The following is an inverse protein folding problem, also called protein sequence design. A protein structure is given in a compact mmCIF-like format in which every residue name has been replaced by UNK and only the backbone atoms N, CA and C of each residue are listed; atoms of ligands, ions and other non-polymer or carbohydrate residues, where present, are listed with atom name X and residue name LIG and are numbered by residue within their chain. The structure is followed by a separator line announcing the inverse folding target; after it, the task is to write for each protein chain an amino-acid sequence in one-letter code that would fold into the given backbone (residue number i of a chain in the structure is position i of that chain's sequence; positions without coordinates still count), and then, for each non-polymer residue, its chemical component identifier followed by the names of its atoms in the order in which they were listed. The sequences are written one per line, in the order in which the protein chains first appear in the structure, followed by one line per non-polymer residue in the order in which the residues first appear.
data_IF_120745290637
#
_entry.id   IF_120745290637
#
_cell.length_a   1.000
_cell.length_b   1.000
_cell.length_c   1.000
_cell.angle_alpha   90.00
_cell.angle_beta   90.00
_cell.angle_gamma   90.00
#
_symmetry.space_group_name_H-M   'P 1'
#
loop_
_entity.id
_entity.type
_entity.pdbx_description
1 polymer ?
#
# COMPACT_ATOMS: atom_id res chain seq x y z
N UNK A 1 51.28 0.08 21.01
CA UNK A 1 50.43 1.12 20.46
C UNK A 1 49.74 0.58 19.18
N UNK A 2 48.32 0.08 19.85
CA UNK A 2 47.27 -0.70 18.95
C UNK A 2 46.19 0.48 18.64
N UNK A 3 46.04 0.96 17.64
CA UNK A 3 45.62 1.81 16.78
C UNK A 3 43.80 1.15 16.88
N UNK A 4 43.13 1.38 17.76
CA UNK A 4 41.35 1.01 17.05
C UNK A 4 41.16 2.02 16.72
N UNK A 5 41.12 1.35 14.95
CA UNK A 5 39.98 2.11 14.23
C UNK A 5 38.55 1.73 15.38
N UNK A 6 37.85 3.27 15.75
CA UNK A 6 36.49 3.32 15.55
C UNK A 6 35.91 3.52 14.35
N UNK A 7 35.30 2.47 13.84
CA UNK A 7 34.43 2.76 12.73
C UNK A 7 33.17 4.11 13.46
N UNK A 8 32.96 5.19 12.66
CA UNK A 8 32.10 6.04 13.06
C UNK A 8 30.42 5.56 12.38
N UNK A 9 29.87 5.50 13.28
CA UNK A 9 28.24 5.78 12.32
C UNK A 9 27.32 4.32 12.36
N UNK A 10 26.24 3.65 12.75
CA UNK A 10 25.31 3.04 12.85
C UNK A 10 24.75 3.79 11.18
N UNK A 11 24.99 2.84 10.82
CA UNK A 11 24.60 2.78 8.95
C UNK A 11 22.47 2.77 9.69
N UNK A 12 21.84 3.27 8.93
CA UNK A 12 20.97 3.34 9.25
C UNK A 12 20.33 2.18 8.39
N UNK A 13 19.37 1.14 8.58
CA UNK A 13 19.23 -0.12 8.23
C UNK A 13 18.48 0.15 7.02
N UNK A 14 18.69 0.05 5.78
CA UNK A 14 18.16 0.13 4.47
C UNK A 14 16.10 0.02 4.28
N UNK A 15 15.85 -0.77 4.97
CA UNK A 15 14.54 -0.64 5.35
C UNK A 15 13.77 0.69 5.34
N UNK A 16 14.54 1.01 6.82
CA UNK A 16 14.50 2.19 7.82
C UNK A 16 14.30 3.18 6.95
N UNK A 17 15.26 3.63 6.12
CA UNK A 17 15.98 4.51 4.62
C UNK A 17 14.29 4.83 4.29
N UNK A 18 13.62 3.54 3.72
CA UNK A 18 12.73 3.71 2.82
C UNK A 18 11.68 3.89 3.42
N UNK A 19 10.98 3.72 4.49
CA UNK A 19 10.26 4.29 5.50
C UNK A 19 10.26 5.16 5.77
N UNK A 20 11.85 5.79 5.57
CA UNK A 20 11.99 7.46 5.90
C UNK A 20 11.38 8.39 4.69
N UNK A 21 11.23 7.40 2.95
CA UNK A 21 11.03 7.91 2.19
C UNK A 21 12.65 8.30 1.61
N UNK A 22 13.28 7.79 2.09
CA UNK A 22 14.94 7.76 0.84
C UNK A 22 14.68 7.00 -0.46
N UNK A 23 15.38 7.71 -1.64
CA UNK A 23 15.09 6.59 -2.84
C UNK A 23 17.06 6.12 -2.54
N UNK A 24 16.50 4.79 -2.34
CA UNK A 24 17.98 3.72 -2.34
C UNK A 24 18.71 3.50 -3.74
N UNK A 25 20.06 3.28 -3.58
CA UNK A 25 20.76 3.03 -4.68
C UNK A 25 20.54 1.75 -5.23
N UNK A 26 20.07 1.47 -6.76
CA UNK A 26 19.92 0.09 -7.48
C UNK A 26 20.83 -0.54 -6.83
N UNK A 27 20.09 -1.66 -6.85
CA UNK A 27 20.67 -3.03 -6.33
C UNK A 27 21.34 -3.00 -4.86
N UNK A 28 20.56 -2.13 -4.46
CA UNK A 28 20.32 -1.90 -2.47
C UNK A 28 20.01 -3.53 -1.39
N UNK A 29 20.93 -4.37 -0.98
CA UNK A 29 20.54 -5.31 -0.52
C UNK A 29 20.01 -5.35 0.88
N UNK A 30 18.88 -5.97 1.39
CA UNK A 30 18.26 -5.62 2.94
C UNK A 30 17.54 -4.26 2.63
N UNK A 31 16.68 -4.12 1.34
CA UNK A 31 15.60 -2.54 0.99
C UNK A 31 14.81 -3.56 1.97
N UNK A 32 14.59 -5.16 1.63
CA UNK A 32 13.50 -5.14 2.11
C UNK A 32 12.08 -5.19 0.87
N UNK A 33 11.15 -5.88 1.05
CA UNK A 33 9.99 -6.38 0.17
C UNK A 33 9.00 -5.54 -0.21
N UNK A 34 9.67 -4.35 0.18
CA UNK A 34 8.22 -2.94 -0.44
C UNK A 34 9.79 -2.15 -1.49
N UNK A 35 10.83 -2.30 -1.17
CA UNK A 35 12.07 -2.17 -2.59
C UNK A 35 11.43 -2.52 -3.99
N UNK A 36 10.77 -1.41 -4.64
CA UNK A 36 10.75 -1.55 -6.32
C UNK A 36 11.54 -0.09 -7.01
N UNK A 37 11.88 -1.22 -8.13
CA UNK A 37 12.88 0.20 -9.11
C UNK A 37 11.79 1.16 -9.07
N UNK A 38 12.41 2.14 -9.03
CA UNK A 38 11.44 3.49 -9.27
C UNK A 38 12.25 4.26 -10.37
N UNK A 39 11.32 4.63 -11.13
CA UNK A 39 11.48 5.41 -12.50
C UNK A 39 11.30 6.93 -12.16
N UNK A 40 12.66 7.76 -13.26
CA UNK A 40 11.81 9.10 -13.29
C UNK A 40 10.84 9.10 -14.45
N UNK A 41 10.01 9.71 -14.20
CA UNK A 41 9.09 9.71 -15.50
C UNK A 41 9.32 11.67 -15.86
N UNK A 42 10.10 12.16 -16.64
CA UNK A 42 9.62 13.74 -17.60
C UNK A 42 8.52 13.93 -18.11
N UNK A 43 7.52 14.81 -17.90
CA UNK A 43 6.97 15.20 -18.85
C UNK A 43 7.21 17.39 -19.17
N UNK A 44 6.71 17.33 -19.95
CA UNK A 44 6.45 18.35 -21.03
C UNK A 44 4.64 19.23 -20.56
N UNK A 45 5.04 20.56 -20.61
CA UNK A 45 3.81 21.49 -20.47
C UNK A 45 3.49 22.56 -20.75
N UNK A 46 2.25 23.41 -22.07
CA UNK A 46 2.84 24.05 -22.98
C UNK A 46 2.89 25.53 -21.86
N UNK A 47 1.95 25.23 -21.04
CA UNK A 47 2.48 26.24 -19.59
C UNK A 47 3.40 26.49 -18.87
N UNK A 48 4.14 25.81 -19.12
CA UNK A 48 5.51 25.29 -18.37
C UNK A 48 6.96 25.95 -19.26
N UNK A 49 6.71 26.09 -20.61
CA UNK A 49 7.83 27.15 -21.21
C UNK A 49 9.35 25.85 -21.20
N UNK A 50 10.16 25.69 -20.80
CA UNK A 50 11.58 25.03 -21.38
C UNK A 50 11.34 23.78 -20.05
N UNK A 51 10.79 24.35 -18.81
CA UNK A 51 10.55 23.61 -17.58
C UNK A 51 9.84 22.22 -18.36
N UNK A 52 11.10 21.07 -17.20
CA UNK A 52 10.54 19.87 -17.23
C UNK A 52 9.88 19.44 -15.81
N UNK A 53 8.75 18.65 -15.76
CA UNK A 53 8.89 17.91 -14.93
C UNK A 53 8.79 16.89 -14.43
N UNK A 54 9.69 16.49 -13.23
CA UNK A 54 10.23 14.52 -12.93
C UNK A 54 9.33 14.30 -11.97
N UNK A 55 8.34 13.12 -12.25
CA UNK A 55 8.12 12.44 -10.89
C UNK A 55 8.96 11.62 -11.01
N UNK A 56 8.90 10.60 -9.78
CA UNK A 56 9.29 9.63 -9.03
C UNK A 56 8.22 8.75 -9.22
N UNK A 57 8.07 7.55 -9.81
CA UNK A 57 7.15 6.89 -9.76
C UNK A 57 7.84 5.11 -9.62
N UNK A 58 7.19 4.29 -9.30
CA UNK A 58 7.30 2.87 -9.02
C UNK A 58 7.17 2.29 -10.82
N UNK A 59 8.41 1.85 -11.25
CA UNK A 59 8.21 1.31 -12.48
C UNK A 59 7.11 0.32 -13.06
N UNK A 60 6.44 -0.22 -11.98
CA UNK A 60 5.54 -1.28 -12.04
C UNK A 60 4.20 0.16 -12.68
N UNK A 61 4.20 1.34 -11.91
CA UNK A 61 2.86 2.18 -12.34
C UNK A 61 3.43 3.15 -13.48
N UNK A 62 4.30 2.98 -13.80
CA UNK A 62 4.67 4.24 -15.13
C UNK A 62 3.52 4.49 -16.32
N UNK A 63 2.77 3.15 -16.75
CA UNK A 63 2.28 3.80 -17.49
C UNK A 63 0.15 4.45 -17.53
N UNK A 64 0.35 3.61 -16.14
CA UNK A 64 -0.70 4.44 -14.87
C UNK A 64 -0.49 6.16 -15.01
N UNK A 65 0.50 6.33 -14.59
CA UNK A 65 1.01 7.73 -14.25
C UNK A 65 0.66 8.64 -15.66
N UNK A 66 1.55 8.14 -16.45
CA UNK A 66 1.34 8.52 -17.95
C UNK A 66 -0.12 8.87 -18.36
N UNK A 67 -0.88 8.21 -18.02
CA UNK A 67 -2.72 8.99 -17.98
C UNK A 67 -2.93 9.10 -17.01
N UNK A 68 -2.67 9.65 -15.68
CA UNK A 68 -3.21 10.34 -15.28
C UNK A 68 -2.58 11.85 -15.08
N UNK A 69 -1.36 11.70 -15.72
CA UNK A 69 -0.52 13.18 -15.94
C UNK A 69 -0.84 14.14 -17.63
N UNK A 70 -1.20 12.95 -18.39
CA UNK A 70 -2.30 13.43 -19.68
C UNK A 70 -3.26 13.95 -19.19
N UNK A 71 -4.10 13.28 -18.52
CA UNK A 71 -5.61 14.51 -18.23
C UNK A 71 -5.13 15.85 -17.73
N UNK A 72 -4.05 15.92 -17.24
CA UNK A 72 -3.39 17.52 -16.65
C UNK A 72 -2.46 18.41 -17.95
N UNK A 73 -2.84 17.50 -19.18
CA UNK A 73 -2.24 17.87 -20.02
C UNK A 73 -0.56 17.87 -20.38
N UNK A 74 0.03 17.06 -19.47
CA UNK A 74 1.00 16.90 -19.41
C UNK A 74 1.58 15.65 -20.50
N UNK A 75 2.49 15.84 -21.30
CA UNK A 75 3.40 15.20 -22.41
C UNK A 75 4.85 14.21 -21.74
N UNK A 76 4.49 13.25 -21.72
CA UNK A 76 6.14 12.21 -21.43
C UNK A 76 7.37 12.94 -22.27
N UNK A 77 8.29 13.01 -21.88
CA UNK A 77 9.36 13.51 -22.52
C UNK A 77 10.34 12.08 -21.97
N UNK A 78 11.26 11.94 -23.45
CA UNK A 78 12.00 10.57 -23.19
C UNK A 78 11.39 9.31 -22.47
N UNK A 79 12.17 8.30 -22.77
CA UNK A 79 12.05 7.31 -21.95
C UNK A 79 12.22 7.25 -20.53
N UNK A 80 11.53 6.21 -19.91
CA UNK A 80 11.52 6.40 -18.38
C UNK A 80 13.39 5.94 -17.90
N UNK A 81 13.89 6.46 -16.85
CA UNK A 81 15.06 6.19 -16.34
C UNK A 81 15.01 5.72 -14.84
N UNK A 82 15.55 4.14 -14.79
CA UNK A 82 15.37 3.82 -13.11
C UNK A 82 16.45 4.69 -12.66
N UNK A 83 15.91 5.31 -11.51
CA UNK A 83 16.83 6.02 -10.56
C UNK A 83 17.43 5.48 -9.09
N UNK A 84 16.81 4.35 -8.91
CA UNK A 84 16.84 3.67 -7.49
C UNK A 84 15.65 2.65 -7.46
N UNK A 85 15.86 2.05 -6.17
CA UNK A 85 14.63 1.73 -5.22
C UNK A 85 13.94 2.93 -4.24
N UNK A 86 12.56 2.51 -4.65
CA UNK A 86 11.63 3.18 -4.03
C UNK A 86 10.48 2.28 -3.26
N UNK A 87 9.79 2.89 -2.33
CA UNK A 87 9.10 2.42 -1.45
C UNK A 87 7.37 1.85 -2.74
N UNK A 88 7.46 0.38 -2.66
CA UNK A 88 5.72 0.24 -3.90
C UNK A 88 4.78 0.69 -3.19
N UNK A 89 4.20 1.31 -4.21
CA UNK A 89 2.66 1.78 -3.97
C UNK A 89 1.75 1.49 -4.79
N UNK A 90 0.62 1.81 -4.44
CA UNK A 90 -0.44 1.39 -5.16
C UNK A 90 -0.97 2.75 -5.54
N UNK A 91 -1.38 2.75 -6.87
CA UNK A 91 -2.16 3.82 -7.35
C UNK A 91 -3.03 4.52 -6.47
N UNK A 92 -2.56 5.35 -5.90
CA UNK A 92 -3.61 6.33 -4.98
C UNK A 92 -4.88 7.53 -5.09
N UNK A 93 -5.73 8.17 -5.29
CA UNK A 93 -6.73 8.28 -5.45
C UNK A 93 -5.78 10.19 -5.49
N UNK A 94 -6.01 11.19 -6.36
CA UNK A 94 -7.49 10.73 -7.85
C UNK A 94 -6.49 10.42 -8.45
N UNK A 95 -4.82 9.70 -8.69
CA UNK A 95 -4.26 9.71 -10.00
C UNK A 95 -5.20 7.97 -10.52
N UNK A 96 -5.65 6.85 -9.59
CA UNK A 96 -6.36 5.95 -9.38
C UNK A 96 -7.66 6.59 -10.75
N UNK A 97 -8.25 7.02 -10.29
CA UNK A 97 -9.47 7.49 -11.18
C UNK A 97 -9.17 8.31 -12.31
N UNK A 98 -8.33 9.14 -12.37
CA UNK A 98 -7.82 9.75 -13.89
C UNK A 98 -6.90 8.76 -15.12
N UNK A 99 -6.28 7.67 -14.24
CA UNK A 99 -6.24 6.50 -15.12
C UNK A 99 -7.15 5.75 -15.70
N UNK A 100 -8.40 5.39 -14.42
CA UNK A 100 -9.13 4.41 -14.87
C UNK A 100 -10.53 4.80 -15.60
N UNK A 101 -10.69 6.35 -15.31
CA UNK A 101 -12.00 6.72 -15.23
C UNK A 101 -11.95 8.27 -15.79
N UNK A 102 -11.17 8.37 -17.04
CA UNK A 102 -10.56 10.12 -17.11
C UNK A 102 -12.25 10.36 -17.10
N UNK A 103 -13.11 10.17 -17.51
CA UNK A 103 -14.46 11.03 -18.08
C UNK A 103 -14.76 11.67 -16.85
N UNK A 104 -14.61 10.68 -15.82
CA UNK A 104 -14.61 11.82 -14.55
C UNK A 104 -14.00 12.28 -13.70
N UNK A 105 -12.79 12.45 -13.99
CA UNK A 105 -11.60 12.93 -13.82
C UNK A 105 -11.56 14.76 -13.11
N UNK A 106 -12.42 15.08 -13.79
CA UNK A 106 -12.82 16.81 -13.18
C UNK A 106 -13.40 16.73 -11.77
N UNK A 107 -14.40 15.62 -11.70
CA UNK A 107 -14.78 15.29 -10.56
C UNK A 107 -14.13 14.42 -9.16
N UNK A 108 -12.98 13.93 -9.81
CA UNK A 108 -12.15 13.77 -8.64
C UNK A 108 -11.16 14.74 -8.35
N UNK A 109 -10.23 15.36 -9.26
CA UNK A 109 -9.71 16.72 -8.81
C UNK A 109 -10.64 17.60 -7.89
N UNK A 110 -11.88 17.94 -8.29
CA UNK A 110 -12.57 18.78 -7.00
C UNK A 110 -12.49 18.32 -6.01
N UNK A 111 -11.94 17.21 -5.42
CA UNK A 111 -12.34 16.71 -3.98
C UNK A 111 -10.61 17.01 -3.23
N UNK A 112 -9.56 17.05 -4.18
CA UNK A 112 -8.39 16.91 -3.88
C UNK A 112 -8.10 18.05 -3.19
N UNK A 113 -8.75 19.67 -2.88
CA UNK A 113 -8.32 20.81 -1.82
C UNK A 113 -8.77 20.16 -0.53
N UNK A 114 -10.40 19.89 -0.41
CA UNK A 114 -11.21 19.03 1.07
C UNK A 114 -10.28 18.38 1.86
N UNK A 115 -9.42 17.29 0.81
CA UNK A 115 -8.47 16.21 1.35
C UNK A 115 -7.62 16.86 2.04
N UNK A 116 -6.81 18.03 1.07
CA UNK A 116 -5.69 18.27 1.70
C UNK A 116 -5.98 19.29 3.37
N UNK A 117 -7.27 19.59 2.88
CA UNK A 117 -7.60 20.55 4.28
C UNK A 117 -7.63 20.07 5.43
N UNK A 118 -8.10 18.25 5.00
CA UNK A 118 -8.44 17.32 6.24
C UNK A 118 -6.78 16.56 6.46
N UNK A 119 -5.83 16.51 5.73
CA UNK A 119 -4.90 16.41 6.18
C UNK A 119 -3.73 17.08 7.35
N UNK A 120 -4.37 18.14 6.55
CA UNK A 120 -3.57 19.34 7.45
C UNK A 120 -4.26 19.28 9.17
N UNK A 121 -5.22 18.89 8.85
CA UNK A 121 -6.29 19.35 10.49
C UNK A 121 -5.83 17.76 10.89
N UNK A 122 -5.39 16.50 10.19
CA UNK A 122 -5.79 15.46 10.78
C UNK A 122 -4.80 15.19 12.34
N UNK A 123 -3.54 15.88 12.33
CA UNK A 123 -3.09 15.51 13.64
C UNK A 123 -3.84 16.62 14.46
N UNK A 124 -3.92 17.62 14.69
CA UNK A 124 -4.65 18.76 15.79
C UNK A 124 -5.70 18.71 15.75
N UNK A 125 -6.67 17.84 14.99
CA UNK A 125 -8.66 18.14 15.20
C UNK A 125 -8.54 17.17 14.26
N UNK A 126 -8.37 15.88 14.78
CA UNK A 126 -8.61 14.09 14.03
C UNK A 126 -9.66 13.83 14.19
N UNK A 127 -10.85 14.21 14.57
CA UNK A 127 -12.26 13.89 14.82
C UNK A 127 -13.07 14.98 13.15
N UNK A 128 -12.32 16.27 13.51
CA UNK A 128 -13.18 17.40 12.33
C UNK A 128 -12.74 16.87 10.83
N UNK A 129 -11.34 16.31 10.98
CA UNK A 129 -10.87 16.03 9.63
C UNK A 129 -11.29 14.28 9.20
N UNK A 130 -12.03 13.28 10.32
CA UNK A 130 -12.63 12.35 9.76
C UNK A 130 -14.00 12.74 9.30
N UNK A 131 -14.87 13.41 10.24
CA UNK A 131 -16.06 13.81 10.01
C UNK A 131 -16.20 14.10 8.25
N UNK A 132 -15.05 14.92 8.12
CA UNK A 132 -15.06 16.10 6.57
C UNK A 132 -15.08 15.08 5.70
N UNK A 133 -13.77 13.97 5.71
CA UNK A 133 -13.54 12.72 4.99
C UNK A 133 -15.06 11.59 4.80
N UNK A 134 -15.94 11.86 6.02
CA UNK A 134 -16.87 11.10 6.01
C UNK A 134 -17.85 11.90 4.99
N UNK A 135 -18.21 13.00 5.17
CA UNK A 135 -18.66 13.87 4.61
C UNK A 135 -18.39 14.13 3.05
N UNK A 136 -17.22 14.02 2.94
CA UNK A 136 -16.72 13.84 1.14
C UNK A 136 -17.40 12.58 0.40
N UNK A 137 -17.01 11.23 1.61
CA UNK A 137 -17.27 9.72 0.93
C UNK A 137 -18.95 10.03 0.71
N UNK A 138 -20.00 10.73 1.58
CA UNK A 138 -21.26 10.50 1.22
C UNK A 138 -21.64 11.42 0.02
N UNK A 139 -21.39 12.57 -0.19
CA UNK A 139 -21.13 13.46 -1.35
C UNK A 139 -20.97 12.23 -2.73
N UNK A 140 -19.74 11.50 -2.60
CA UNK A 140 -19.22 10.87 -3.59
C UNK A 140 -20.26 9.70 -3.94
N UNK A 141 -20.49 8.90 -2.81
CA UNK A 141 -21.24 7.84 -2.73
C UNK A 141 -22.62 8.05 -4.12
N UNK A 142 -23.06 9.50 -3.57
CA UNK A 142 -24.53 9.89 -4.50
C UNK A 142 -24.48 9.80 -6.30
N UNK A 143 -23.22 10.01 -6.55
CA UNK A 143 -22.44 10.18 -8.07
C UNK A 143 -21.62 9.28 -8.53
N UNK A 144 -20.52 9.34 -7.78
CA UNK A 144 -19.04 8.16 -8.23
C UNK A 144 -19.19 7.32 -7.34
N UNK A 145 -19.64 6.63 -6.91
CA UNK A 145 -19.33 5.70 -6.16
C UNK A 145 -18.31 4.48 -6.35
N UNK A 146 -17.65 4.55 -7.64
CA UNK A 146 -16.68 3.81 -7.78
C UNK A 146 -15.26 4.47 -7.64
N UNK A 147 -15.28 6.06 -6.84
CA UNK A 147 -14.27 6.68 -6.44
C UNK A 147 -14.20 6.02 -4.80
N UNK A 148 -14.99 5.80 -4.23
CA UNK A 148 -15.28 5.88 -2.22
C UNK A 148 -13.83 4.77 -2.32
N UNK A 149 -13.52 3.10 -2.58
CA UNK A 149 -12.35 2.86 -2.41
C UNK A 149 -11.27 3.73 -2.58
N UNK A 150 -10.88 4.25 -3.02
CA UNK A 150 -9.52 5.10 -3.84
C UNK A 150 -9.10 6.48 -2.47
N UNK A 151 -10.77 6.43 -2.77
CA UNK A 151 -10.68 8.03 -1.66
C UNK A 151 -10.32 7.39 -0.32
N UNK A 152 -11.51 6.55 0.17
CA UNK A 152 -10.95 5.62 1.66
C UNK A 152 -9.75 5.68 1.81
N UNK A 153 -8.88 4.78 1.20
CA UNK A 153 -7.78 4.66 1.17
C UNK A 153 -7.04 5.87 1.31
N UNK A 154 -6.88 6.74 0.44
CA UNK A 154 -6.25 7.73 0.46
C UNK A 154 -6.38 8.41 1.83
N UNK A 155 -7.48 8.94 2.18
CA UNK A 155 -7.93 9.13 3.62
C UNK A 155 -7.51 8.84 4.59
N UNK A 156 -7.11 7.22 4.59
CA UNK A 156 -6.78 6.37 5.49
C UNK A 156 -4.89 6.72 5.85
N UNK A 157 -4.33 7.07 4.60
CA UNK A 157 -3.11 7.35 4.72
C UNK A 157 -3.14 8.71 4.95
N UNK A 158 -3.87 9.58 5.02
CA UNK A 158 -3.74 10.85 5.58
C UNK A 158 -3.41 10.84 7.49
N UNK A 159 -4.69 10.02 8.06
CA UNK A 159 -4.36 9.25 9.38
C UNK A 159 -3.40 8.43 9.24
N UNK A 160 -2.45 7.49 8.69
CA UNK A 160 -1.88 6.78 9.05
C UNK A 160 -0.39 7.67 8.76
N UNK A 161 -0.23 8.81 8.25
CA UNK A 161 0.96 10.31 8.38
C UNK A 161 0.46 11.27 9.59
N UNK A 162 -0.54 10.96 10.21
CA UNK A 162 -0.95 11.81 11.37
C UNK A 162 -0.82 10.92 12.91
N UNK A 163 -0.24 9.66 12.49
CA UNK A 163 -0.19 8.27 13.70
C UNK A 163 -1.12 8.41 14.43
N UNK A 164 -2.53 8.01 13.45
CA UNK A 164 -3.85 7.85 14.11
C UNK A 164 -4.27 6.50 13.31
N UNK A 165 -3.61 5.27 13.61
CA UNK A 165 -3.74 3.94 13.36
C UNK A 165 -5.28 3.53 13.10
N UNK A 166 -5.75 4.17 14.40
CA UNK A 166 -7.53 3.66 14.43
C UNK A 166 -8.47 4.02 13.83
N UNK A 167 -8.26 5.21 12.67
CA UNK A 167 -9.20 6.11 11.91
C UNK A 167 -8.76 5.76 11.05
N UNK A 168 -7.13 5.44 10.46
CA UNK A 168 -6.63 4.73 9.66
C UNK A 168 -7.27 3.19 9.17
N UNK A 169 -7.52 2.44 10.51
CA UNK A 169 -8.33 1.46 9.87
C UNK A 169 -9.49 0.93 9.96
N UNK A 170 -10.43 2.16 9.92
CA UNK A 170 -11.43 2.87 9.84
C UNK A 170 -11.49 2.69 8.59
N UNK A 171 -10.85 3.98 7.99
CA UNK A 171 -11.44 4.08 6.75
C UNK A 171 -11.12 2.86 5.84
N UNK A 172 -9.65 2.21 6.28
CA UNK A 172 -9.51 1.21 5.32
C UNK A 172 -10.88 -0.11 5.28
N UNK A 173 -11.56 0.28 6.30
CA UNK A 173 -12.38 -1.05 6.48
C UNK A 173 -13.95 -0.32 5.46
N UNK A 174 -14.14 0.92 5.68
CA UNK A 174 -15.37 1.66 5.12
C UNK A 174 -14.86 1.48 3.24
N UNK A 175 -13.65 1.31 2.62
CA UNK A 175 -13.39 0.80 1.26
C UNK A 175 -13.38 -0.21 0.98
N UNK A 176 -13.56 -1.19 1.96
CA UNK A 176 -13.88 -2.72 1.28
C UNK A 176 -15.46 -2.75 1.74
N UNK A 177 -16.26 -2.11 2.29
CA UNK A 177 -17.36 -2.19 2.35
C UNK A 177 -18.20 -0.89 1.75
N UNK A 178 -17.41 0.18 1.35
CA UNK A 178 -17.68 0.38 -0.28
C UNK A 178 -17.67 -0.47 -1.43
N UNK A 179 -16.98 -1.29 -1.77
CA UNK A 179 -16.45 -2.20 -2.70
C UNK A 179 -18.00 -2.98 -2.48
N UNK A 180 -18.03 -3.87 -1.48
CA UNK A 180 -19.01 -4.50 -1.43
C UNK A 180 -20.59 -4.07 -1.68
N UNK A 181 -20.89 -2.92 -1.12
CA UNK A 181 -22.39 -2.36 -1.08
C UNK A 181 -22.55 -1.81 -2.51
N UNK A 182 -21.59 -1.21 -3.23
CA UNK A 182 -21.75 -0.81 -4.78
C UNK A 182 -21.71 -1.61 -5.79
N UNK A 183 -21.28 -2.97 -5.56
CA UNK A 183 -20.39 -4.08 -6.55
C UNK A 183 -19.25 -3.78 -7.60
N UNK A 184 -18.25 -3.29 -6.87
CA UNK A 184 -17.26 -2.64 -7.50
C UNK A 184 -16.34 -3.74 -8.02
N UNK A 185 -16.06 -3.75 -9.14
CA UNK A 185 -15.11 -4.85 -9.18
C UNK A 185 -13.46 -4.45 -8.44
N UNK A 186 -12.81 -5.19 -7.68
CA UNK A 186 -11.34 -5.65 -6.98
C UNK A 186 -10.69 -5.70 -7.54
N UNK A 187 -9.41 -4.89 -7.78
CA UNK A 187 -8.04 -5.46 -8.05
C UNK A 187 -7.37 -5.93 -6.83
N UNK A 188 -7.34 -7.44 -7.26
CA UNK A 188 -6.48 -7.88 -6.05
C UNK A 188 -5.04 -7.64 -6.22
N UNK A 189 -4.37 -7.57 -7.09
CA UNK A 189 -2.88 -6.84 -6.86
C UNK A 189 -2.66 -5.63 -6.37
N UNK A 190 -3.79 -4.69 -6.73
CA UNK A 190 -4.18 -3.48 -6.15
C UNK A 190 -4.12 -3.86 -4.11
N UNK A 191 -4.85 -4.45 -3.95
CA UNK A 191 -5.54 -4.57 -3.08
C UNK A 191 -4.58 -5.41 -2.08
N UNK A 192 -3.53 -6.20 -2.42
CA UNK A 192 -2.88 -7.11 -1.96
C UNK A 192 -1.34 -5.90 -1.55
N UNK A 193 -1.29 -4.76 -2.14
CA UNK A 193 -0.40 -3.74 -1.95
C UNK A 193 -1.26 -2.90 -0.40
N UNK A 194 -2.38 -2.67 -0.96
CA UNK A 194 -3.06 -1.65 0.25
C UNK A 194 -3.16 -2.57 1.40
N UNK A 195 -3.68 -3.71 1.34
CA UNK A 195 -3.40 -4.84 2.53
C UNK A 195 -2.03 -4.63 3.50
N UNK A 196 -0.82 -4.77 2.47
CA UNK A 196 0.60 -4.51 3.50
C UNK A 196 0.74 -3.12 4.00
N UNK A 197 0.31 -2.43 3.17
CA UNK A 197 0.63 -1.53 3.19
C UNK A 197 0.26 -0.51 4.49
N UNK A 198 -1.08 -0.77 4.63
CA UNK A 198 -2.33 -0.58 6.22
C UNK A 198 -1.32 -1.68 7.52
N UNK A 199 -1.43 -2.78 7.13
CA UNK A 199 -0.73 -3.82 7.89
C UNK A 199 0.45 -3.25 8.60
N UNK A 200 1.56 -3.10 7.96
CA UNK A 200 3.01 -2.29 8.50
C UNK A 200 3.00 -0.97 9.01
N UNK A 201 1.40 -0.57 8.75
CA UNK A 201 1.66 0.96 9.12
C UNK A 201 0.52 0.60 10.53
N UNK A 202 0.75 -0.51 11.14
CA UNK A 202 -0.04 -1.21 12.01
C UNK A 202 -1.74 -0.68 12.48
N UNK A 203 -2.40 -0.47 11.34
CA UNK A 203 -3.91 0.01 11.25
C UNK A 203 -4.66 -1.07 10.93
N UNK A 204 -4.29 -2.50 10.47
CA UNK A 204 -4.78 -3.61 10.66
C UNK A 204 -4.37 -4.82 11.68
N UNK A 205 -5.51 -4.94 12.54
CA UNK A 205 -5.33 -6.16 13.10
C UNK A 205 -5.51 -7.32 12.25
N UNK A 206 -4.68 -8.27 12.70
CA UNK A 206 -4.66 -9.41 12.21
C UNK A 206 -6.29 -10.60 12.16
N UNK A 207 -7.15 -9.78 13.03
CA UNK A 207 -8.58 -9.99 12.65
C UNK A 207 -8.73 -9.64 11.19
N UNK A 208 -8.72 -8.52 10.63
CA UNK A 208 -8.69 -8.28 9.37
C UNK A 208 -8.17 -8.41 7.89
N UNK A 209 -6.91 -9.33 8.44
CA UNK A 209 -6.27 -10.05 7.50
C UNK A 209 -6.67 -11.70 7.28
N UNK A 210 -7.23 -12.00 8.81
CA UNK A 210 -8.41 -13.27 8.37
C UNK A 210 -9.57 -13.03 7.79
N UNK A 211 -10.20 -11.93 7.63
CA UNK A 211 -10.86 -11.57 6.74
C UNK A 211 -11.20 -11.52 5.66
N UNK A 212 -9.75 -10.51 5.57
CA UNK A 212 -9.01 -10.83 3.89
C UNK A 212 -8.74 -11.96 3.24
N UNK A 213 -8.39 -13.32 4.15
CA UNK A 213 -8.15 -14.66 3.47
C UNK A 213 -9.40 -14.87 3.03
N UNK A 214 -10.36 -14.91 4.17
CA UNK A 214 -11.77 -15.13 3.76
C UNK A 214 -12.37 -14.51 2.49
N UNK A 215 -12.22 -13.00 2.20
CA UNK A 215 -12.88 -12.93 1.09
C UNK A 215 -11.93 -12.93 -0.20
N UNK A 216 -10.90 -14.06 0.41
CA UNK A 216 -10.31 -14.03 -1.19
C UNK A 216 -10.67 -15.87 -1.66
N UNK A 217 -11.09 -16.50 -0.91
CA UNK A 217 -11.96 -17.44 -1.25
C UNK A 217 -13.51 -17.41 -1.79
N UNK A 218 -13.69 -16.12 -2.13
CA UNK A 218 -15.21 -15.41 -2.44
C UNK A 218 -14.60 -15.28 -3.86
N UNK A 219 -13.54 -14.68 -4.38
CA UNK A 219 -13.08 -13.91 -4.88
C UNK A 219 -11.99 -14.71 -6.02
N UNK A 220 -11.36 -15.23 -5.33
CA UNK A 220 -10.21 -16.24 -7.06
C UNK A 220 -10.09 -17.79 -6.49
N UNK A 221 -9.58 -18.18 -7.53
CA UNK A 221 -9.27 -19.45 -7.31
C UNK A 221 -8.67 -19.91 -6.01
N UNK A 222 -9.06 -20.92 -5.26
CA UNK A 222 -8.50 -21.62 -4.21
C UNK A 222 -7.18 -21.64 -3.89
N UNK A 223 -6.50 -22.05 -5.04
CA UNK A 223 -4.85 -22.02 -4.98
C UNK A 223 -4.20 -20.63 -5.22
N UNK A 224 -5.11 -19.57 -6.12
CA UNK A 224 -4.55 -18.32 -5.81
C UNK A 224 -4.57 -17.16 -4.87
N UNK A 225 -5.40 -17.88 -3.85
CA UNK A 225 -6.35 -17.14 -2.24
C UNK A 225 -4.90 -17.99 -1.05
N UNK A 226 -4.34 -19.09 -1.35
CA UNK A 226 -3.39 -19.38 -0.35
C UNK A 226 -2.16 -19.04 -1.06
N UNK A 227 -1.44 -18.44 -2.36
CA UNK A 227 -0.87 -17.73 -2.80
C UNK A 227 -0.69 -16.45 -2.34
N UNK A 228 -2.19 -15.58 -2.65
CA UNK A 228 -1.89 -14.30 -2.09
C UNK A 228 -1.85 -14.06 -0.53
N UNK A 229 -2.33 -14.81 0.44
CA UNK A 229 -2.61 -14.97 1.70
C UNK A 229 -1.03 -15.29 2.09
N UNK A 230 -0.24 -16.26 1.78
CA UNK A 230 0.91 -16.93 2.34
C UNK A 230 1.83 -15.57 2.08
N UNK A 231 1.55 -15.18 1.11
CA UNK A 231 2.46 -14.15 0.83
C UNK A 231 2.29 -12.56 1.75
N UNK A 232 1.16 -12.08 1.62
CA UNK A 232 1.02 -11.32 2.12
C UNK A 232 1.22 -11.35 3.67
N UNK A 233 1.13 -12.59 4.79
CA UNK A 233 1.75 -12.75 5.68
C UNK A 233 3.38 -12.34 5.84
N UNK A 234 3.81 -13.73 4.77
CA UNK A 234 5.58 -13.29 4.62
C UNK A 234 5.87 -11.90 4.84
N UNK A 235 5.34 -11.14 3.93
CA UNK A 235 5.39 -9.74 3.74
C UNK A 235 5.25 -9.05 4.25
N UNK A 236 4.48 -9.28 5.54
CA UNK A 236 4.18 -7.95 6.35
C UNK A 236 5.23 -8.50 8.03
N UNK A 237 5.22 -9.51 8.25
CA UNK A 237 6.66 -10.50 9.21
C UNK A 237 8.14 -10.15 8.67
N UNK A 238 8.55 -9.84 7.32
CA UNK A 238 9.37 -9.40 7.03
C UNK A 238 9.54 -7.81 7.12
N UNK A 239 8.60 -7.34 6.48
CA UNK A 239 8.44 -6.03 7.11
C UNK A 239 8.76 -5.05 8.42
N UNK A 240 8.66 -6.31 9.50
CA UNK A 240 8.87 -6.33 10.99
C UNK A 240 8.08 -6.44 12.17
N UNK A 241 6.48 -6.84 11.46
CA UNK A 241 5.65 -7.48 11.85
C UNK A 241 5.83 -8.93 12.90
N UNK A 242 5.52 -8.65 13.99
CA UNK A 242 5.48 -10.45 14.46
C UNK A 242 4.37 -11.37 14.03
N UNK A 243 4.67 -12.75 13.24
CA UNK A 243 4.14 -13.30 12.88
C UNK A 243 2.75 -13.77 14.27
N UNK A 244 1.69 -14.82 13.24
CA UNK A 244 0.60 -14.85 14.23
C UNK A 244 0.34 -16.34 13.78
N UNK A 245 -0.29 -17.20 15.00
CA UNK A 245 -0.73 -18.34 14.99
C UNK A 245 -1.66 -18.54 14.30
N UNK A 246 -3.11 -17.50 14.40
CA UNK A 246 -3.97 -17.14 13.55
C UNK A 246 -3.71 -17.32 11.95
N UNK A 247 -2.78 -17.06 11.65
CA UNK A 247 -2.45 -16.22 10.34
C UNK A 247 -2.25 -18.09 9.99
N UNK A 248 -1.09 -18.68 10.11
CA UNK A 248 -0.67 -19.88 10.58
C UNK A 248 -2.22 -21.47 9.96
N UNK A 249 -3.10 -20.80 11.32
CA UNK A 249 -4.14 -21.65 11.10
C UNK A 249 -5.28 -21.34 9.80
N UNK A 250 -5.45 -19.63 9.15
CA UNK A 250 -5.69 -19.23 8.16
C UNK A 250 -4.91 -19.99 6.97
N UNK A 251 -3.62 -20.19 6.80
CA UNK A 251 -3.15 -20.88 6.02
C UNK A 251 -3.45 -22.19 6.07
N UNK A 252 -3.60 -22.80 6.80
CA UNK A 252 -4.06 -24.11 7.15
C UNK A 252 -5.07 -24.63 6.24
N UNK A 253 -6.35 -23.46 6.31
CA UNK A 253 -7.54 -23.34 6.06
C UNK A 253 -7.66 -23.10 4.56
N UNK A 254 -6.90 -22.61 4.16
CA UNK A 254 -6.78 -22.51 2.81
C UNK A 254 -6.48 -23.27 1.88
N UNK A 255 -5.01 -24.00 2.61
CA UNK A 255 -4.43 -25.03 1.96
C UNK A 255 -5.83 -26.35 2.23
N UNK A 256 -6.51 -26.20 2.77
CA UNK A 256 -7.28 -27.66 2.64
C UNK A 256 -8.00 -27.14 1.57
N UNK A 257 -8.91 -25.64 1.23
CA UNK A 257 -9.24 -25.35 0.21
C UNK A 257 -9.07 -25.39 -1.49
N UNK A 258 -7.76 -25.12 -0.90
CA UNK A 258 -7.10 -25.53 -2.95
C UNK A 258 -6.99 -27.00 -2.79
N UNK A 259 -7.00 -28.22 -2.06
CA UNK A 259 -6.80 -29.60 -1.71
C UNK A 259 -5.32 -29.60 -1.79
N UNK A 260 -4.53 -28.99 -1.24
CA UNK A 260 -3.41 -28.91 -0.95
C UNK A 260 -2.97 -29.15 0.43
N UNK A 261 -2.07 -30.16 1.07
CA UNK A 261 -1.45 -30.63 2.00
C UNK A 261 -1.38 -29.30 3.14
N UNK A 262 -2.19 -29.59 4.43
CA UNK A 262 -2.41 -28.19 5.11
C UNK A 262 -1.12 -28.43 6.38
N UNK A 263 -0.60 -29.44 6.46
CA UNK A 263 0.28 -29.43 7.07
C UNK A 263 2.00 -29.34 6.38
N UNK A 264 1.62 -29.50 5.42
CA UNK A 264 3.16 -29.31 4.38
C UNK A 264 2.99 -27.68 3.93
N UNK A 265 1.41 -26.75 4.02
CA UNK A 265 1.69 -25.71 4.03
C UNK A 265 2.07 -24.58 4.70
N UNK A 266 1.83 -25.10 6.12
CA UNK A 266 1.74 -24.89 7.42
C UNK A 266 3.48 -24.86 7.42
N UNK A 267 4.18 -25.88 7.38
CA UNK A 267 5.68 -26.04 7.95
C UNK A 267 6.30 -24.99 7.40
N UNK A 268 5.84 -24.94 5.56
CA UNK A 268 6.71 -24.32 4.43
C UNK A 268 6.91 -22.73 4.62
N UNK A 269 5.65 -22.00 5.51
CA UNK A 269 5.24 -21.13 5.79
C UNK A 269 5.92 -20.58 6.95
N UNK A 270 6.42 -21.51 7.95
CA UNK A 270 6.95 -21.28 9.29
C UNK A 270 8.13 -21.79 9.06
N UNK A 271 9.13 -22.27 7.97
CA UNK A 271 10.16 -22.26 7.64
C UNK A 271 10.74 -21.39 7.13
N UNK A 272 10.25 -20.70 6.02
CA UNK A 272 10.10 -19.02 6.27
C UNK A 272 10.37 -17.80 6.74
N UNK A 273 9.27 -18.11 7.90
CA UNK A 273 9.14 -17.16 8.82
C UNK A 273 10.21 -17.44 10.07
N UNK A 274 10.70 -18.26 10.35
CA UNK A 274 11.74 -18.31 11.14
C UNK A 274 12.92 -18.13 10.84
N UNK A 275 13.30 -18.00 9.43
CA UNK A 275 14.20 -17.03 9.18
C UNK A 275 14.49 -15.49 8.91
N UNK A 276 13.07 -15.16 9.34
CA UNK A 276 12.96 -13.69 9.44
C UNK A 276 13.11 -13.21 11.10
N UNK A 277 13.83 -12.06 10.92
CA UNK A 277 14.02 -11.19 12.56
C UNK A 277 13.22 -10.87 13.60
N UNK A 278 11.76 -10.68 12.77
CA UNK A 278 10.61 -10.78 13.70
C UNK A 278 9.83 -11.30 14.07
N UNK A 279 10.02 -12.87 13.87
CA UNK A 279 9.85 -14.01 14.26
C UNK A 279 10.31 -14.33 15.85
N UNK A 280 11.43 -13.26 16.46
CA UNK A 280 11.97 -13.33 17.66
C UNK A 280 11.10 -12.18 18.45
N UNK A 281 9.80 -11.67 18.19
CA UNK A 281 9.06 -10.90 18.62
C UNK A 281 7.70 -11.86 19.00
N UNK A 282 7.56 -13.01 17.91
CA UNK A 282 6.25 -13.92 18.44
C UNK A 282 5.89 -14.27 19.62
N UNK A 283 4.62 -14.33 20.05
CA UNK A 283 3.96 -14.61 21.31
C UNK A 283 4.82 -16.16 21.78
N UNK A 284 4.54 -16.31 22.85
CA UNK A 284 5.37 -17.69 23.72
C UNK A 284 4.16 -18.99 23.28
N UNK A 285 4.69 -20.00 22.27
CA UNK A 285 3.72 -20.57 22.18
C UNK A 285 3.49 -20.12 20.74
N UNK A 286 3.32 -19.35 19.85
CA UNK A 286 3.40 -19.19 18.43
C UNK A 286 4.86 -20.35 18.08
#
# INVERSE_FOLDING_TARGET
MTTGTTTPGSAYDAEGLLDAGAVLPPGTEGAGERAVPLAARAYRHPALDDRVIVRLVPEELTAAEDLAAGFLGLVPEGEPAVVGLGERRALGFPEWVLAHHPEDGHHALAVVPELERAARQARSKPKAAMDACRRLADRLAASVPHFLPTFYEQAGRVFVAADNTQYAGQLFAAARTAEARHGLAVDEDRLDAVFLEFALAAALPVKVLSGYAKDLTARVPAEEALRRYTRLCLRRTAGGLAPSAQMAADIRRLAKAAGADADAAEHDYLAEVIALPAALRAAPGW
#
